data_IF_655824560710
#
_entry.id   IF_655824560710
#
_cell.length_a   1.000
_cell.length_b   1.000
_cell.length_c   1.000
_cell.angle_alpha   90.00
_cell.angle_beta   90.00
_cell.angle_gamma   90.00
#
_symmetry.space_group_name_H-M   'P 1'
#
loop_
_entity.id
_entity.type
_entity.pdbx_description
1 polymer ?
#
# COMPACT_ATOMS: atom_id res chain seq x y z
N UNK A 1 23.78 39.79 13.37
CA UNK A 1 24.30 38.50 13.01
C UNK A 1 23.08 37.75 12.23
N UNK A 2 23.19 37.53 10.88
CA UNK A 2 22.31 36.94 10.24
C UNK A 2 22.01 35.58 9.63
N UNK A 3 21.24 35.11 9.46
CA UNK A 3 21.30 33.44 8.89
C UNK A 3 22.31 33.16 7.98
N UNK A 4 22.89 34.29 6.76
CA UNK A 4 23.38 34.04 6.05
C UNK A 4 25.25 34.46 6.33
N UNK A 5 25.29 34.43 8.03
CA UNK A 5 26.56 34.56 9.01
C UNK A 5 26.73 33.24 9.49
N UNK A 6 25.34 32.23 9.46
CA UNK A 6 25.99 31.15 10.11
C UNK A 6 26.91 30.01 9.14
N UNK A 7 27.48 29.22 9.57
CA UNK A 7 28.14 27.70 8.84
C UNK A 7 26.83 27.70 7.91
N UNK A 8 27.30 26.50 6.89
CA UNK A 8 25.88 25.97 6.28
C UNK A 8 25.99 24.65 7.15
N UNK A 9 26.03 24.37 7.86
CA UNK A 9 26.04 23.03 8.31
C UNK A 9 24.88 23.46 9.44
N UNK A 10 25.19 24.43 9.96
CA UNK A 10 24.13 25.11 10.75
C UNK A 10 22.79 25.36 10.11
N UNK A 11 22.95 25.74 8.75
CA UNK A 11 21.89 26.26 7.92
C UNK A 11 21.00 24.65 7.51
N UNK A 12 21.89 23.63 7.20
CA UNK A 12 21.03 22.56 6.62
C UNK A 12 20.68 22.15 8.37
N UNK A 13 21.12 22.19 9.24
CA UNK A 13 20.23 21.83 10.51
C UNK A 13 19.20 22.41 10.45
N UNK A 14 19.14 23.55 10.63
CA UNK A 14 17.82 24.58 10.58
C UNK A 14 16.74 23.89 9.54
N UNK A 15 17.14 23.94 8.22
CA UNK A 15 16.37 23.20 7.11
C UNK A 15 15.90 22.09 7.33
N UNK A 16 16.40 20.95 8.11
CA UNK A 16 15.81 19.70 9.32
C UNK A 16 14.55 20.00 9.58
N UNK A 17 14.39 20.85 10.28
CA UNK A 17 12.97 21.61 10.45
C UNK A 17 11.96 22.59 10.06
N UNK A 18 11.94 22.43 8.70
CA UNK A 18 11.39 22.93 7.68
C UNK A 18 10.68 21.72 6.73
N UNK A 19 9.00 22.13 6.65
CA UNK A 19 8.89 21.32 5.24
C UNK A 19 9.40 21.91 3.80
N UNK A 20 8.63 21.07 2.62
CA UNK A 20 9.40 21.69 1.39
C UNK A 20 8.88 23.16 1.01
N UNK A 21 7.54 23.32 1.11
CA UNK A 21 7.70 25.02 0.70
C UNK A 21 8.17 26.02 1.16
N UNK A 22 8.90 25.57 2.31
CA UNK A 22 9.34 26.54 3.33
C UNK A 22 10.72 26.60 2.72
N UNK A 23 11.54 25.47 3.22
CA UNK A 23 13.35 25.80 2.14
C UNK A 23 13.01 26.66 1.05
N UNK A 24 12.20 25.89 0.09
CA UNK A 24 12.20 26.99 -1.24
C UNK A 24 12.02 28.64 -1.12
N UNK A 25 11.03 28.78 -0.08
CA UNK A 25 10.63 30.04 0.21
C UNK A 25 12.04 30.81 0.61
N UNK A 26 12.90 30.30 1.36
CA UNK A 26 13.82 30.36 2.11
C UNK A 26 15.09 30.88 1.22
N UNK A 27 15.14 29.74 0.21
CA UNK A 27 16.11 30.47 -1.18
C UNK A 27 15.79 31.49 -1.90
N UNK A 28 14.52 31.78 -1.77
CA UNK A 28 13.79 33.23 -2.53
C UNK A 28 13.93 34.17 -2.10
N UNK A 29 14.53 33.99 -0.95
CA UNK A 29 14.37 35.06 0.69
C UNK A 29 15.76 36.37 -0.16
N UNK A 30 17.22 35.98 -0.30
CA UNK A 30 18.44 36.43 -1.34
C UNK A 30 19.11 35.71 -1.83
N UNK A 31 20.12 36.28 -2.35
CA UNK A 31 20.74 36.01 -3.48
C UNK A 31 22.09 34.66 -2.75
N UNK A 32 22.58 34.96 -1.52
CA UNK A 32 23.17 34.59 -0.42
C UNK A 32 22.72 33.08 -0.14
N UNK A 33 21.26 32.83 0.28
CA UNK A 33 21.05 31.92 0.40
C UNK A 33 20.27 30.97 -1.02
N UNK A 34 19.99 31.97 -1.48
CA UNK A 34 19.99 31.61 -3.20
C UNK A 34 20.57 29.67 -3.85
N UNK A 35 22.08 30.90 -3.42
CA UNK A 35 23.49 29.65 -3.74
C UNK A 35 23.22 28.38 -3.00
N UNK A 36 22.65 28.36 -2.02
CA UNK A 36 22.52 26.55 -1.41
C UNK A 36 21.23 26.02 -2.00
N UNK A 37 20.79 26.62 -3.00
CA UNK A 37 20.18 25.81 -3.93
C UNK A 37 21.41 24.71 -4.91
N UNK A 38 22.55 25.77 -5.40
CA UNK A 38 23.39 24.66 -6.01
C UNK A 38 24.12 23.43 -5.59
N UNK A 39 23.81 23.34 -3.60
CA UNK A 39 24.23 22.58 -3.16
C UNK A 39 23.89 20.99 -2.95
N UNK A 40 24.04 19.91 -3.69
CA UNK A 40 23.50 18.73 -3.59
C UNK A 40 23.17 18.34 -1.80
N UNK A 41 24.09 18.13 -0.81
CA UNK A 41 23.51 17.71 0.13
C UNK A 41 22.11 18.72 0.82
N UNK A 42 21.82 19.89 0.65
CA UNK A 42 20.63 20.73 0.61
C UNK A 42 19.52 20.38 0.71
N UNK A 43 19.88 19.64 -0.77
CA UNK A 43 18.54 18.99 -1.57
C UNK A 43 18.07 17.46 -1.34
N UNK A 44 19.15 16.92 -0.62
CA UNK A 44 19.20 15.44 0.12
C UNK A 44 18.38 15.50 1.22
N UNK A 45 19.06 16.87 2.28
CA UNK A 45 18.63 16.90 3.38
C UNK A 45 16.77 17.23 3.52
N UNK A 46 16.36 18.40 2.57
CA UNK A 46 15.60 18.64 2.64
C UNK A 46 14.42 17.31 2.19
N UNK A 47 14.83 16.50 0.83
CA UNK A 47 13.78 15.55 0.54
C UNK A 47 13.98 14.45 1.48
N UNK A 48 14.98 14.43 2.52
CA UNK A 48 14.79 12.94 3.46
C UNK A 48 13.90 13.62 4.67
N UNK A 49 13.58 14.88 5.17
CA UNK A 49 12.74 15.21 5.98
C UNK A 49 11.65 15.29 5.55
N UNK A 50 11.31 15.51 4.27
CA UNK A 50 10.05 15.48 3.66
C UNK A 50 9.18 14.08 3.36
N UNK A 51 10.56 12.90 3.04
CA UNK A 51 10.16 11.93 2.91
C UNK A 51 9.89 11.13 4.14
N UNK A 52 9.81 11.21 5.52
CA UNK A 52 9.71 11.20 6.83
C UNK A 52 8.33 11.67 6.89
N UNK A 53 8.18 12.54 6.38
CA UNK A 53 6.64 13.00 6.47
C UNK A 53 5.42 12.54 5.63
N UNK A 54 6.18 12.29 4.33
CA UNK A 54 4.99 11.77 2.90
C UNK A 54 5.82 11.65 1.74
N UNK A 55 5.05 10.22 1.19
CA UNK A 55 5.62 10.04 0.20
C UNK A 55 6.37 11.34 -1.12
N UNK A 56 7.62 11.03 -1.54
CA UNK A 56 8.00 11.59 -2.97
C UNK A 56 8.13 10.64 -4.16
N UNK A 57 8.36 11.30 -4.90
CA UNK A 57 8.67 10.85 -6.33
C UNK A 57 9.84 9.77 -6.66
N UNK A 58 10.04 8.85 -5.74
CA UNK A 58 11.31 7.85 -6.09
C UNK A 58 10.61 6.44 -5.28
N UNK A 59 10.93 5.75 -4.77
CA UNK A 59 10.90 3.98 -3.94
C UNK A 59 11.34 4.94 -2.57
N UNK A 60 10.80 4.49 -1.71
CA UNK A 60 10.81 5.04 0.00
C UNK A 60 12.34 4.74 0.18
N UNK A 61 12.99 3.50 -0.08
CA UNK A 61 13.91 2.72 0.60
C UNK A 61 15.28 3.71 -0.70
N UNK A 62 15.42 4.13 -1.82
CA UNK A 62 16.02 5.15 -2.92
C UNK A 62 17.07 5.84 -2.02
N UNK A 63 18.61 5.00 -2.13
CA UNK A 63 19.61 6.28 -1.76
C UNK A 63 19.61 7.44 -2.35
N UNK A 64 18.95 8.96 -1.90
CA UNK A 64 19.42 10.24 -2.66
C UNK A 64 20.58 10.17 -2.79
N UNK A 65 21.69 10.10 -2.16
CA UNK A 65 23.09 10.66 -2.26
C UNK A 65 23.59 9.70 -3.59
N UNK A 66 23.36 8.99 -4.17
CA UNK A 66 23.52 9.01 -5.74
C UNK A 66 22.64 9.70 -6.73
N UNK A 67 21.69 10.53 -6.38
CA UNK A 67 21.07 10.85 -7.47
C UNK A 67 21.68 12.47 -7.94
N UNK A 68 21.83 12.86 -9.48
CA UNK A 68 22.42 13.71 -8.99
C UNK A 68 21.26 15.35 -9.28
N UNK A 69 22.22 16.36 -9.13
CA UNK A 69 21.67 17.64 -8.63
C UNK A 69 20.33 17.65 -9.20
N UNK A 70 20.22 17.63 -10.48
CA UNK A 70 19.00 18.03 -11.15
C UNK A 70 17.79 17.09 -10.52
N UNK A 71 17.87 15.31 -10.88
CA UNK A 71 17.56 14.91 -10.36
C UNK A 71 16.50 15.31 -9.28
N UNK A 72 17.32 15.41 -7.86
CA UNK A 72 17.08 16.24 -6.84
C UNK A 72 16.29 17.24 -7.07
N UNK A 73 16.39 18.33 -7.48
CA UNK A 73 15.36 19.18 -8.10
C UNK A 73 14.40 18.98 -8.50
N UNK A 74 14.35 18.26 -9.63
CA UNK A 74 12.91 17.40 -10.52
C UNK A 74 12.37 17.01 -9.51
N UNK A 75 12.45 15.91 -8.02
CA UNK A 75 11.84 15.64 -7.32
C UNK A 75 10.57 16.30 -6.18
N UNK A 76 11.92 17.50 -5.86
CA UNK A 76 11.02 18.69 -5.52
C UNK A 76 10.19 19.48 -6.54
N UNK A 77 10.56 19.63 -7.42
CA UNK A 77 9.16 19.78 -8.26
C UNK A 77 8.41 19.25 -8.76
N UNK A 78 8.65 18.11 -8.63
CA UNK A 78 7.27 16.95 -9.08
C UNK A 78 6.41 16.78 -7.41
N UNK A 79 6.75 16.88 -6.34
CA UNK A 79 6.22 16.82 -5.14
C UNK A 79 5.28 17.90 -4.82
N UNK A 80 5.58 19.09 -4.83
CA UNK A 80 5.18 20.28 -5.07
C UNK A 80 3.98 20.52 -6.25
N UNK A 81 4.05 20.23 -7.66
CA UNK A 81 3.11 19.83 -8.17
C UNK A 81 1.81 19.17 -7.87
N UNK A 82 2.08 18.42 -7.02
CA UNK A 82 1.86 17.08 -6.87
C UNK A 82 0.91 17.69 -5.21
N UNK A 83 1.03 18.28 -4.48
CA UNK A 83 0.63 18.76 -3.03
C UNK A 83 0.07 20.09 -3.61
N UNK A 84 0.35 20.82 -4.92
CA UNK A 84 -0.84 21.87 -5.29
C UNK A 84 -1.64 21.23 -5.87
N UNK A 85 -1.37 19.80 -6.50
CA UNK A 85 -2.97 19.44 -7.29
C UNK A 85 -4.03 18.97 -6.40
N UNK A 86 -3.49 18.38 -5.64
CA UNK A 86 -4.60 17.72 -4.49
C UNK A 86 -4.80 18.70 -3.29
N UNK A 87 -4.29 19.87 -2.51
CA UNK A 87 -5.17 20.61 -2.30
C UNK A 87 -6.10 21.37 -2.92
N UNK A 88 -6.23 20.85 -4.23
CA UNK A 88 -7.52 21.26 -4.94
C UNK A 88 -8.68 20.80 -4.42
N UNK A 89 -9.91 21.47 -4.67
CA UNK A 89 -10.95 20.96 -4.01
C UNK A 89 -11.29 19.85 -5.24
N UNK A 90 -10.82 19.55 -6.26
CA UNK A 90 -11.32 18.96 -7.69
C UNK A 90 -9.45 18.66 -8.06
N UNK A 91 -9.05 17.87 -7.55
CA UNK A 91 -7.77 17.18 -8.29
C UNK A 91 -7.71 16.57 -9.86
N UNK A 92 -7.09 17.35 -10.68
CA UNK A 92 -7.25 17.20 -12.05
C UNK A 92 -5.72 15.99 -12.63
N UNK A 93 -6.40 15.33 -13.60
CA UNK A 93 -5.42 14.74 -14.69
C UNK A 93 -4.70 16.49 -15.48
N UNK A 94 -3.69 15.83 -15.20
CA UNK A 94 -2.93 17.02 -15.63
C UNK A 94 -2.32 16.81 -17.43
N UNK A 95 -2.14 15.68 -17.73
CA UNK A 95 -1.77 15.28 -18.89
C UNK A 95 -2.66 13.55 -19.41
N UNK A 96 -2.60 14.04 -21.15
CA UNK A 96 -3.05 13.08 -21.90
C UNK A 96 -2.92 11.81 -21.21
N UNK A 97 -4.00 10.59 -20.69
CA UNK A 97 -4.08 9.48 -20.96
C UNK A 97 -3.09 8.84 -21.62
N UNK A 98 -2.34 7.72 -20.91
CA UNK A 98 -1.14 7.07 -21.63
C UNK A 98 -1.92 5.84 -21.71
N UNK A 99 -2.45 5.06 -23.08
CA UNK A 99 -3.21 3.78 -23.52
C UNK A 99 -2.04 3.00 -23.59
N UNK A 100 -2.31 1.70 -23.49
CA UNK A 100 -1.18 0.22 -23.84
C UNK A 100 -2.15 -0.85 -23.70
N UNK A 101 -2.31 -1.39 -25.32
CA UNK A 101 -2.77 -2.73 -25.15
C UNK A 101 -1.96 -3.94 -24.26
N UNK A 102 -2.35 -4.35 -23.47
CA UNK A 102 -2.24 -6.00 -22.68
C UNK A 102 -2.00 -6.90 -23.93
N UNK A 103 -1.79 -8.01 -23.73
CA UNK A 103 -1.92 -9.01 -24.83
C UNK A 103 -3.15 -9.70 -24.64
N UNK A 104 -3.70 -9.62 -23.67
CA UNK A 104 -5.34 -9.95 -22.97
C UNK A 104 -5.64 -9.13 -21.64
N UNK A 105 -6.97 -9.90 -21.11
CA UNK A 105 -7.74 -9.21 -19.66
C UNK A 105 -6.68 -9.83 -18.81
N UNK A 106 -6.23 -8.12 -18.00
CA UNK A 106 -5.24 -8.70 -16.70
C UNK A 106 -5.94 -7.57 -15.47
N UNK A 107 -5.39 -8.02 -14.65
CA UNK A 107 -5.42 -7.72 -12.96
C UNK A 107 -4.39 -6.83 -12.68
N UNK A 108 -4.05 -5.77 -12.11
CA UNK A 108 -3.20 -5.03 -11.22
C UNK A 108 -3.17 -6.01 -9.80
N UNK A 109 -1.70 -6.55 -9.43
CA UNK A 109 -1.91 -7.17 -8.02
C UNK A 109 -1.06 -6.62 -7.19
N UNK A 110 -0.02 -5.69 -7.75
CA UNK A 110 1.25 -4.97 -6.78
C UNK A 110 1.70 -4.39 -7.96
N UNK A 111 2.16 -3.20 -7.35
CA UNK A 111 2.82 -2.25 -8.55
C UNK A 111 4.06 -1.50 -7.61
N UNK A 112 5.18 -1.64 -7.84
CA UNK A 112 6.48 -1.15 -7.33
C UNK A 112 6.50 0.36 -7.16
N UNK A 113 6.50 1.30 -5.98
CA UNK A 113 6.16 2.28 -5.85
C UNK A 113 7.04 3.28 -5.76
N UNK A 114 6.94 4.52 -6.99
CA UNK A 114 7.73 5.20 -7.51
C UNK A 114 8.94 5.25 -8.72
N UNK A 115 7.97 4.13 -9.31
CA UNK A 115 8.36 3.22 -10.47
C UNK A 115 7.33 3.21 -11.44
N UNK A 116 8.03 2.87 -12.82
CA UNK A 116 6.50 2.60 -13.81
C UNK A 116 6.45 1.03 -13.89
N UNK A 117 6.80 0.22 -13.02
CA UNK A 117 6.57 -0.93 -12.66
C UNK A 117 5.16 -2.28 -12.25
N UNK A 118 4.77 -2.44 -13.15
CA UNK A 118 3.24 -2.97 -12.62
C UNK A 118 3.32 -4.25 -12.60
N UNK A 119 3.06 -5.11 -11.16
CA UNK A 119 3.01 -6.36 -11.28
C UNK A 119 1.41 -7.01 -11.78
N UNK A 120 1.65 -7.54 -12.87
CA UNK A 120 0.18 -8.52 -13.46
C UNK A 120 -0.04 -9.80 -13.10
N UNK A 121 -1.27 -9.96 -13.42
CA UNK A 121 -1.72 -11.64 -13.48
C UNK A 121 -3.07 -11.59 -15.06
N UNK A 122 -2.51 -12.69 -15.61
CA UNK A 122 -3.38 -12.73 -16.99
C UNK A 122 -3.75 -14.25 -16.80
N UNK A 123 -4.82 -14.40 -16.91
CA UNK A 123 -4.91 -16.22 -17.60
C UNK A 123 -4.41 -17.50 -16.61
N UNK A 124 -3.82 -16.77 -15.61
CA UNK A 124 -3.30 -17.66 -14.74
C UNK A 124 -1.65 -17.90 -14.69
N UNK A 125 -1.28 -16.56 -14.93
CA UNK A 125 0.30 -16.31 -15.23
C UNK A 125 0.81 -14.91 -14.65
N UNK A 126 1.65 -14.71 -14.22
CA UNK A 126 2.48 -13.40 -13.25
C UNK A 126 3.02 -13.27 -14.41
N UNK A 127 3.18 -11.93 -14.25
CA UNK A 127 4.42 -11.37 -15.05
C UNK A 127 5.00 -9.69 -14.55
N UNK A 128 5.75 -9.00 -14.61
CA UNK A 128 5.64 -7.61 -14.46
C UNK A 128 5.68 -7.16 -15.77
N UNK A 129 5.40 -5.87 -15.67
CA UNK A 129 4.86 -4.64 -16.73
C UNK A 129 5.39 -3.26 -16.91
N UNK A 130 6.14 -2.73 -17.57
CA UNK A 130 6.90 -1.60 -17.74
C UNK A 130 5.65 -0.33 -18.35
N UNK A 131 4.86 -0.27 -17.47
CA UNK A 131 4.00 1.07 -18.03
C UNK A 131 4.57 1.86 -18.88
N UNK A 132 6.14 2.83 -19.16
CA UNK A 132 6.19 3.69 -19.49
C UNK A 132 6.67 2.98 -21.08
N UNK A 133 7.40 1.82 -21.21
CA UNK A 133 7.70 1.08 -21.70
C UNK A 133 6.73 0.59 -23.16
N UNK A 134 5.52 -0.03 -22.31
CA UNK A 134 4.65 -0.72 -23.16
C UNK A 134 5.19 -2.05 -23.07
N UNK A 135 6.33 -2.97 -22.17
CA UNK A 135 6.78 -4.08 -22.64
C UNK A 135 6.66 -4.84 -21.16
N UNK A 136 6.44 -6.08 -21.17
CA UNK A 136 6.27 -7.05 -20.43
C UNK A 136 7.96 -7.26 -19.63
N UNK A 137 7.60 -8.07 -18.48
CA UNK A 137 9.35 -8.34 -18.08
C UNK A 137 9.04 -9.11 -16.95
N UNK A 138 9.81 -10.54 -17.03
CA UNK A 138 10.68 -10.89 -17.69
C UNK A 138 10.02 -11.62 -19.11
N UNK A 139 10.27 -12.21 -20.16
CA UNK A 139 9.73 -12.33 -20.96
C UNK A 139 8.72 -13.32 -20.87
N UNK A 140 9.22 -14.44 -19.99
CA UNK A 140 8.33 -15.83 -19.34
C UNK A 140 7.96 -15.29 -18.24
N UNK A 141 6.46 -14.99 -18.17
CA UNK A 141 5.40 -15.72 -17.13
C UNK A 141 5.82 -16.51 -16.17
N UNK A 142 5.10 -16.22 -14.91
CA UNK A 142 5.24 -17.44 -13.59
C UNK A 142 3.75 -17.91 -14.20
N UNK A 143 3.88 -19.25 -14.25
CA UNK A 143 2.45 -19.85 -14.50
C UNK A 143 2.11 -20.60 -13.13
N UNK A 144 0.72 -19.62 -12.74
CA UNK A 144 -0.20 -20.10 -10.99
C UNK A 144 -0.96 -21.08 -11.39
N UNK A 145 -1.63 -20.99 -12.42
CA UNK A 145 -2.76 -22.28 -12.70
C UNK A 145 -3.63 -21.56 -12.09
N UNK A 146 -4.08 -20.58 -11.44
CA UNK A 146 -5.10 -20.40 -10.83
C UNK A 146 -5.35 -18.75 -10.70
N UNK A 147 -6.42 -18.11 -9.75
CA UNK A 147 -6.37 -16.79 -9.57
C UNK A 147 -6.01 -16.84 -7.93
N UNK A 148 -5.37 -15.31 -8.19
CA UNK A 148 -4.91 -14.65 -6.70
C UNK A 148 -5.71 -14.17 -6.06
N UNK A 149 -5.49 -14.85 -4.66
CA UNK A 149 -6.64 -14.52 -3.42
C UNK A 149 -6.17 -13.66 -2.48
N UNK A 150 -4.44 -13.72 -2.16
CA UNK A 150 -3.56 -12.71 -1.54
C UNK A 150 -2.42 -12.28 -1.67
N UNK A 151 -2.38 -10.73 -1.92
CA UNK A 151 -0.66 -10.59 -2.22
C UNK A 151 -0.40 -9.72 -0.56
N UNK A 152 0.97 -9.76 -0.85
CA UNK A 152 1.97 -9.16 0.45
C UNK A 152 2.96 -8.57 0.01
N UNK A 153 3.57 -7.38 -0.24
CA UNK A 153 4.67 -6.55 -0.65
C UNK A 153 5.68 -6.04 0.37
N UNK A 154 6.82 -6.09 -0.18
CA UNK A 154 8.12 -5.79 0.61
C UNK A 154 8.75 -4.96 0.07
N UNK A 155 9.03 -3.43 -0.14
CA UNK A 155 10.25 -2.99 -0.49
C UNK A 155 11.30 -2.56 0.52
N UNK A 156 12.17 -2.51 -0.74
CA UNK A 156 14.09 -2.63 -0.61
C UNK A 156 14.26 -1.68 -1.61
N UNK A 157 15.78 -1.18 -0.52
CA UNK A 157 16.51 -0.50 -1.76
C UNK A 157 17.07 -0.98 -2.97
N UNK A 158 16.33 -1.20 -4.05
CA UNK A 158 16.67 -1.92 -5.29
C UNK A 158 16.13 -3.10 -5.69
N UNK A 159 15.13 -3.64 -4.50
CA UNK A 159 14.29 -4.89 -4.30
C UNK A 159 13.19 -4.28 -4.01
N UNK A 160 12.18 -5.49 -4.95
CA UNK A 160 11.01 -5.56 -4.04
C UNK A 160 10.33 -7.39 -4.14
N UNK A 161 9.78 -7.35 -3.07
CA UNK A 161 10.28 -9.11 -2.59
C UNK A 161 7.83 -9.19 -2.74
N UNK A 162 7.60 -10.27 -3.15
CA UNK A 162 6.20 -10.25 -3.40
C UNK A 162 5.89 -11.73 -2.79
N UNK A 163 4.95 -12.37 -1.89
CA UNK A 163 4.49 -13.50 -1.34
C UNK A 163 2.68 -13.28 -1.76
N UNK A 164 2.59 -14.43 -2.31
CA UNK A 164 0.80 -14.01 -3.00
C UNK A 164 0.31 -16.02 -2.72
N UNK A 165 -1.15 -15.84 -2.86
CA UNK A 165 -1.48 -17.56 -2.82
C UNK A 165 -1.80 -17.29 -4.40
N UNK A 166 -2.11 -18.35 -5.01
CA UNK A 166 -2.80 -19.13 -6.25
C UNK A 166 -3.90 -20.11 -6.07
N UNK A 167 -5.10 -20.14 -6.14
CA UNK A 167 -5.82 -21.04 -5.56
C UNK A 167 -6.09 -21.45 -7.28
N UNK A 168 -5.66 -22.75 -7.57
CA UNK A 168 -6.34 -23.47 -8.63
C UNK A 168 -7.77 -23.11 -9.04
N UNK A 169 -8.21 -22.96 -10.36
CA UNK A 169 -9.18 -23.24 -11.17
C UNK A 169 -10.06 -24.44 -10.78
N UNK A 170 -9.15 -25.57 -11.00
CA UNK A 170 -9.85 -27.16 -10.77
C UNK A 170 -9.41 -27.55 -9.05
N UNK A 171 -9.11 -27.16 -7.97
CA UNK A 171 -9.21 -27.51 -6.94
C UNK A 171 -8.85 -26.11 -5.30
N UNK A 172 -9.71 -25.41 -5.59
CA UNK A 172 -9.37 -24.33 -4.64
C UNK A 172 -9.01 -24.36 -3.20
N UNK A 173 -9.19 -25.22 -2.64
CA UNK A 173 -9.02 -25.66 -1.65
C UNK A 173 -6.92 -26.19 -1.16
N UNK A 174 -6.71 -25.79 -1.97
CA UNK A 174 -4.83 -26.53 -2.45
C UNK A 174 -3.94 -25.26 -3.03
N UNK A 175 -4.07 -23.71 -2.37
CA UNK A 175 -3.86 -22.77 -2.44
C UNK A 175 -1.77 -23.05 -2.20
N UNK A 176 -1.40 -22.65 -3.59
CA UNK A 176 0.21 -22.25 -3.82
C UNK A 176 0.42 -21.02 -3.46
N UNK A 177 1.30 -21.30 -3.00
CA UNK A 177 2.67 -20.01 -2.04
C UNK A 177 3.28 -19.61 -3.13
N UNK A 178 3.34 -18.45 -3.79
CA UNK A 178 4.52 -17.91 -4.67
C UNK A 178 5.58 -16.97 -3.87
N UNK A 179 6.50 -16.42 -4.10
CA UNK A 179 7.27 -15.61 -3.93
C UNK A 179 7.83 -15.06 -4.34
N UNK A 180 7.56 -13.79 -5.43
CA UNK A 180 8.95 -13.24 -6.16
C UNK A 180 9.23 -12.41 -5.71
N UNK A 181 10.07 -12.19 -6.70
CA UNK A 181 12.26 -10.99 -6.10
C UNK A 181 12.37 -10.10 -7.17
N UNK A 182 11.91 -8.88 -7.76
CA UNK A 182 11.64 -8.23 -8.59
C UNK A 182 13.18 -7.19 -8.24
N UNK A 183 13.83 -7.32 -8.71
CA UNK A 183 15.35 -6.25 -8.75
C UNK A 183 15.04 -5.34 -9.93
N UNK A 184 15.15 -4.44 -9.35
CA UNK A 184 14.69 -3.01 -10.30
C UNK A 184 15.89 -1.52 -9.87
N UNK A 185 16.15 -0.88 -11.27
CA UNK A 185 17.25 0.23 -11.38
C UNK A 185 16.55 0.88 -12.01
N UNK A 186 16.93 2.08 -11.52
CA UNK A 186 16.16 3.35 -12.64
C UNK A 186 15.08 3.65 -13.07
N UNK A 187 14.23 2.97 -12.25
CA UNK A 187 12.46 2.73 -11.97
C UNK A 187 12.21 1.61 -13.60
N UNK A 188 13.06 0.47 -13.51
CA UNK A 188 12.66 -0.57 -14.43
C UNK A 188 13.25 -1.51 -14.14
N UNK A 189 12.45 -2.84 -14.23
CA UNK A 189 12.80 -4.25 -13.51
C UNK A 189 14.39 -4.69 -14.39
N UNK A 190 15.39 -5.32 -13.70
CA UNK A 190 16.16 -5.91 -14.11
C UNK A 190 16.71 -7.37 -14.02
N UNK A 191 15.73 -7.88 -12.96
CA UNK A 191 15.48 -9.32 -12.49
C UNK A 191 14.77 -9.65 -12.24
N UNK A 192 14.27 -10.67 -12.20
CA UNK A 192 12.65 -11.18 -11.71
C UNK A 192 13.02 -12.78 -11.34
N UNK A 193 13.00 -12.93 -10.46
CA UNK A 193 12.74 -14.61 -10.05
C UNK A 193 11.57 -14.72 -9.14
N UNK A 194 11.17 -16.22 -9.46
CA UNK A 194 10.09 -16.48 -8.74
C UNK A 194 10.31 -18.35 -8.19
N UNK A 195 9.95 -17.93 -6.95
CA UNK A 195 9.68 -19.63 -6.18
C UNK A 195 8.70 -20.19 -5.75
N UNK A 196 8.46 -21.13 -5.77
CA UNK A 196 6.70 -21.90 -5.28
C UNK A 196 7.55 -22.67 -4.17
N UNK A 197 6.42 -22.69 -3.30
CA UNK A 197 5.86 -23.66 -2.13
C UNK A 197 4.90 -24.31 -2.36
N UNK A 198 4.51 -25.66 -2.03
CA UNK A 198 3.27 -26.20 -1.52
C UNK A 198 2.68 -25.67 -0.13
N UNK A 199 2.04 -25.37 -0.03
CA UNK A 199 1.31 -24.89 1.74
C UNK A 199 0.47 -26.04 2.09
N UNK A 200 1.07 -26.85 3.54
CA UNK A 200 0.12 -27.41 3.33
C UNK A 200 -0.84 -27.32 4.90
N UNK A 201 -2.17 -27.15 3.83
CA UNK A 201 -2.91 -26.19 5.03
C UNK A 201 -4.12 -26.95 5.27
N UNK A 202 -4.55 -27.13 6.91
CA UNK A 202 -5.02 -27.94 7.26
C UNK A 202 -7.06 -27.47 6.83
N UNK A 203 -7.44 -28.82 6.71
CA UNK A 203 -8.47 -29.13 5.66
C UNK A 203 -9.48 -27.74 6.66
N UNK A 204 -10.11 -27.00 5.43
CA UNK A 204 -10.86 -25.84 5.93
C UNK A 204 -10.31 -24.64 6.97
N UNK A 205 -9.44 -24.06 5.99
CA UNK A 205 -9.74 -22.67 6.32
C UNK A 205 -11.05 -21.04 6.01
N UNK A 206 -11.36 -20.71 7.15
CA UNK A 206 -12.11 -19.57 6.69
C UNK A 206 -11.44 -18.41 6.22
N UNK A 207 -9.92 -18.12 6.70
CA UNK A 207 -9.09 -17.13 6.37
C UNK A 207 -7.53 -17.32 6.02
N UNK A 208 -7.24 -16.72 5.41
CA UNK A 208 -5.78 -16.93 4.64
C UNK A 208 -4.92 -15.64 4.85
N UNK A 209 -3.87 -15.35 5.30
CA UNK A 209 -3.06 -13.92 5.25
C UNK A 209 -1.53 -14.69 4.76
N UNK A 210 -1.10 -13.70 3.50
CA UNK A 210 0.55 -14.04 3.65
C UNK A 210 0.75 -12.84 4.30
N UNK A 211 2.48 -12.80 4.53
CA UNK A 211 2.73 -11.31 5.09
C UNK A 211 4.82 -11.51 4.60
N UNK A 212 5.20 -10.51 3.96
CA UNK A 212 6.77 -10.34 3.42
C UNK A 212 7.59 -9.49 4.77
N UNK A 213 8.50 -9.97 5.15
CA UNK A 213 9.44 -9.32 5.81
C UNK A 213 10.92 -9.50 5.18
N UNK A 214 11.82 -8.76 5.91
CA UNK A 214 13.39 -8.30 5.22
C UNK A 214 13.96 -10.01 5.17
N UNK A 215 13.52 -10.69 5.91
CA UNK A 215 14.17 -12.19 6.19
C UNK A 215 12.89 -13.51 6.81
N UNK A 216 11.98 -13.10 6.34
CA UNK A 216 10.77 -14.34 6.02
C UNK A 216 9.55 -13.93 5.57
N UNK A 217 8.65 -14.84 4.75
CA UNK A 217 7.33 -15.34 4.69
C UNK A 217 6.76 -15.91 5.17
N UNK A 218 5.63 -15.47 5.90
CA UNK A 218 4.69 -16.28 6.89
C UNK A 218 3.48 -16.24 6.12
N UNK A 219 2.78 -16.72 6.66
CA UNK A 219 1.39 -17.13 6.21
C UNK A 219 0.63 -17.66 7.47
N UNK A 220 -0.54 -16.88 7.89
CA UNK A 220 -1.21 -17.00 9.07
C UNK A 220 -2.78 -17.79 8.32
N UNK A 221 -3.31 -19.24 8.87
CA UNK A 221 -4.86 -19.73 8.66
C UNK A 221 -5.28 -19.91 9.84
N UNK A 222 -6.72 -19.81 9.75
CA UNK A 222 -7.47 -19.74 10.91
C UNK A 222 -8.28 -20.78 10.92
N UNK A 223 -8.70 -21.92 11.76
CA UNK A 223 -9.23 -23.22 11.13
C UNK A 223 -10.76 -22.71 11.85
N UNK A 224 -11.79 -23.45 11.33
CA UNK A 224 -13.53 -23.49 11.59
C UNK A 224 -13.59 -23.67 13.26
N UNK A 225 -12.78 -24.55 13.65
CA UNK A 225 -13.49 -25.53 14.94
C UNK A 225 -12.44 -25.27 15.89
N UNK A 226 -11.14 -24.74 15.58
CA UNK A 226 -10.59 -23.76 16.91
C UNK A 226 -10.07 -22.71 16.97
N UNK A 227 -9.91 -22.04 17.72
CA UNK A 227 -10.11 -20.76 18.84
C UNK A 227 -8.51 -20.62 18.60
N UNK A 228 -7.64 -20.83 17.27
CA UNK A 228 -6.18 -21.20 17.11
C UNK A 228 -6.55 -20.68 15.46
N UNK A 229 -5.42 -19.45 15.62
CA UNK A 229 -4.84 -19.12 14.44
C UNK A 229 -3.32 -19.86 14.62
N UNK A 230 -3.25 -20.46 13.38
CA UNK A 230 -2.06 -21.26 12.90
C UNK A 230 -0.81 -20.32 12.15
N UNK A 231 0.14 -19.24 12.78
CA UNK A 231 1.26 -18.92 12.11
C UNK A 231 2.03 -20.14 11.31
N UNK A 232 2.83 -20.30 10.08
CA UNK A 232 3.45 -20.86 9.65
C UNK A 232 4.75 -19.80 9.10
N UNK A 233 6.03 -19.90 9.02
CA UNK A 233 6.63 -18.93 8.75
C UNK A 233 7.90 -19.75 8.12
N UNK A 234 8.84 -19.28 7.03
CA UNK A 234 9.58 -19.67 6.56
C UNK A 234 10.48 -18.72 6.47
N UNK A 235 11.96 -18.80 6.78
CA UNK A 235 13.13 -17.93 6.46
C UNK A 235 13.51 -17.58 5.03
N UNK A 236 13.88 -16.53 4.63
CA UNK A 236 14.89 -16.01 3.46
C UNK A 236 16.06 -16.03 3.60
N UNK A 237 16.79 -16.63 2.78
CA UNK A 237 18.21 -17.10 2.79
C UNK A 237 18.88 -15.23 2.22
N UNK A 238 19.62 -15.07 2.54
CA UNK A 238 21.04 -14.24 1.81
C UNK A 238 21.00 -14.32 0.18
N UNK A 239 20.52 -15.94 -0.21
CA UNK A 239 20.95 -16.32 -1.25
C UNK A 239 19.58 -16.36 -2.28
N UNK A 240 18.23 -15.85 -1.75
CA UNK A 240 17.23 -15.63 -2.06
C UNK A 240 16.30 -17.33 -1.97
N UNK A 241 16.64 -18.37 -1.41
CA UNK A 241 16.17 -19.40 -1.40
C UNK A 241 15.50 -19.30 0.29
N UNK A 242 14.52 -19.75 0.34
CA UNK A 242 13.81 -20.29 1.43
C UNK A 242 14.30 -21.24 2.15
N UNK A 243 14.09 -20.63 3.28
CA UNK A 243 14.90 -21.72 4.33
C UNK A 243 13.80 -23.12 4.88
N UNK A 244 14.39 -24.14 4.97
CA UNK A 244 12.94 -25.42 4.99
C UNK A 244 12.42 -25.37 6.63
N UNK A 245 13.56 -24.30 7.68
CA UNK A 245 12.63 -24.34 8.83
C UNK A 245 11.40 -23.55 8.90
N UNK A 246 10.65 -24.40 9.09
CA UNK A 246 9.33 -23.47 9.17
C UNK A 246 9.08 -24.15 10.60
N UNK A 247 8.57 -22.39 11.36
CA UNK A 247 8.03 -22.44 12.68
C UNK A 247 6.23 -22.49 12.45
N UNK A 248 5.68 -22.89 13.55
CA UNK A 248 4.51 -23.16 13.80
C UNK A 248 3.83 -22.42 15.25
N UNK A 249 3.34 -21.81 15.25
CA UNK A 249 3.11 -20.47 15.91
C UNK A 249 1.16 -20.59 16.24
N UNK A 250 0.97 -21.04 17.61
CA UNK A 250 -0.65 -21.23 17.93
C UNK A 250 -1.10 -20.07 18.61
N UNK A 251 -1.86 -18.97 17.98
CA UNK A 251 -2.63 -17.73 18.92
C UNK A 251 -3.64 -18.46 19.36
N UNK A 252 -3.89 -18.67 20.84
CA UNK A 252 -5.19 -18.83 21.36
C UNK A 252 -6.01 -17.90 21.65
N UNK A 253 -6.65 -17.21 20.69
CA UNK A 253 -7.52 -16.18 20.35
C UNK A 253 -9.12 -16.50 20.04
N UNK A 254 -10.17 -16.22 20.78
CA UNK A 254 -11.42 -16.79 19.94
C UNK A 254 -11.65 -15.91 18.74
N UNK A 255 -11.10 -15.83 17.35
CA UNK A 255 -11.95 -15.21 16.54
C UNK A 255 -13.15 -14.92 16.32
N UNK A 256 -13.68 -13.83 15.88
CA UNK A 256 -15.24 -13.82 16.00
C UNK A 256 -15.83 -14.27 15.14
N UNK A 257 -17.06 -14.84 14.62
CA UNK A 257 -17.11 -15.96 13.69
C UNK A 257 -17.97 -14.91 12.34
N UNK A 258 -17.22 -13.53 12.58
CA UNK A 258 -18.00 -13.01 12.03
C UNK A 258 -16.19 -11.42 11.55
N UNK A 259 -15.33 -12.04 12.18
CA UNK A 259 -14.43 -10.90 12.04
C UNK A 259 -13.63 -11.13 10.78
N UNK A 260 -13.37 -10.05 10.10
CA UNK A 260 -12.64 -10.40 9.22
C UNK A 260 -10.70 -9.89 9.54
N UNK A 261 -10.05 -11.21 9.12
CA UNK A 261 -8.70 -11.14 9.83
C UNK A 261 -7.91 -10.62 8.22
N UNK A 262 -7.20 -9.94 8.96
CA UNK A 262 -5.75 -9.40 8.29
C UNK A 262 -4.34 -8.85 8.82
N UNK A 263 -3.36 -9.49 7.87
CA UNK A 263 -1.76 -9.14 8.31
C UNK A 263 -0.64 -8.31 7.92
N UNK A 264 -0.57 -7.73 8.29
CA UNK A 264 1.05 -6.71 7.60
C UNK A 264 2.29 -7.10 8.71
N UNK A 265 3.38 -6.94 7.97
CA UNK A 265 4.40 -7.27 8.34
C UNK A 265 5.13 -5.64 8.65
N UNK A 266 6.24 -5.19 9.67
CA UNK A 266 6.69 -4.11 9.83
C UNK A 266 8.24 -4.07 10.91
N UNK A 267 9.23 -3.55 10.21
CA UNK A 267 10.43 -4.09 10.69
C UNK A 267 10.88 -5.15 11.54
N UNK A 268 10.27 -6.40 10.57
CA UNK A 268 10.21 -7.66 11.25
C UNK A 268 8.97 -7.80 12.17
N UNK A 269 8.20 -7.11 12.86
CA UNK A 269 7.32 -7.44 13.72
C UNK A 269 5.87 -7.84 13.10
N UNK A 270 4.88 -8.35 13.34
CA UNK A 270 3.98 -8.45 12.74
C UNK A 270 2.62 -8.50 13.28
N UNK A 271 1.21 -7.74 12.49
CA UNK A 271 0.36 -7.23 13.25
C UNK A 271 -0.87 -7.73 12.53
N UNK A 272 -1.70 -8.51 13.13
CA UNK A 272 -2.87 -9.60 12.70
C UNK A 272 -4.21 -8.15 13.08
N UNK A 273 -4.57 -7.75 12.46
CA UNK A 273 -6.06 -7.25 12.64
C UNK A 273 -7.37 -8.02 12.40
N UNK A 274 -7.98 -7.67 13.36
CA UNK A 274 -9.33 -8.35 13.51
C UNK A 274 -10.19 -7.37 13.61
N UNK A 275 -11.15 -7.37 12.96
CA UNK A 275 -12.27 -6.09 12.42
C UNK A 275 -13.69 -6.77 12.58
N UNK A 276 -14.35 -6.65 13.83
CA UNK A 276 -15.36 -6.64 13.84
C UNK A 276 -16.21 -5.72 13.33
N UNK A 277 -18.04 -5.49 13.87
CA UNK A 277 -18.22 -4.08 13.49
C UNK A 277 -18.47 -3.52 14.00
N UNK A 278 -17.82 -3.41 15.45
CA UNK A 278 -17.65 -2.51 16.67
C UNK A 278 -16.29 -1.95 16.95
N UNK A 279 -14.80 -2.88 16.54
CA UNK A 279 -14.12 -2.82 16.87
C UNK A 279 -12.85 -3.01 15.93
N UNK A 280 -11.67 -2.59 16.01
CA UNK A 280 -10.72 -3.14 15.33
C UNK A 280 -9.47 -3.49 16.31
N UNK A 281 -9.58 -4.98 16.62
CA UNK A 281 -8.66 -5.70 17.36
C UNK A 281 -7.09 -5.51 16.40
N UNK A 282 -5.76 -5.43 16.93
CA UNK A 282 -4.61 -5.36 16.72
C UNK A 282 -3.95 -6.35 17.83
N UNK A 283 -3.55 -7.49 17.05
CA UNK A 283 -2.58 -8.25 17.82
C UNK A 283 -1.46 -8.22 17.45
N UNK A 284 -0.55 -7.81 18.52
CA UNK A 284 1.40 -7.16 17.85
C UNK A 284 1.82 -8.86 17.93
N UNK A 285 2.70 -9.25 17.54
CA UNK A 285 3.64 -10.63 17.37
C UNK A 285 5.18 -10.12 17.55
N UNK A 286 5.76 -9.79 17.87
CA UNK A 286 7.63 -9.70 18.26
C UNK A 286 7.90 -10.42 17.14
N UNK A 287 9.22 -9.50 16.41
CA UNK A 287 10.48 -10.35 15.86
C UNK A 287 11.25 -11.47 16.40
N UNK A 288 11.06 -11.58 17.67
CA UNK A 288 11.89 -12.19 18.46
C UNK A 288 10.62 -13.49 18.23
N UNK A 289 9.15 -13.43 18.62
CA UNK A 289 8.67 -14.31 18.78
C UNK A 289 8.54 -15.25 17.55
N UNK A 290 8.70 -14.07 16.43
CA UNK A 290 8.51 -14.85 15.07
C UNK A 290 9.71 -15.57 15.08
N UNK A 291 10.67 -15.49 15.13
CA UNK A 291 12.02 -16.20 15.07
C UNK A 291 12.02 -17.25 15.72
N UNK A 292 11.73 -16.88 17.16
CA UNK A 292 12.22 -18.50 18.55
C UNK A 292 10.98 -19.40 18.20
N UNK A 293 10.04 -19.06 17.39
CA UNK A 293 8.28 -19.84 17.79
C UNK A 293 7.68 -20.05 18.59
N UNK A 294 8.22 -18.92 19.54
CA UNK A 294 8.07 -19.18 21.22
C UNK A 294 6.48 -17.95 21.27
N UNK A 295 5.58 -18.38 21.72
CA UNK A 295 4.71 -16.78 22.24
C UNK A 295 4.63 -16.22 22.95
N UNK A 296 5.72 -15.32 23.26
CA UNK A 296 5.40 -13.95 24.10
C UNK A 296 4.26 -13.52 24.32
N UNK A 297 3.51 -12.92 25.39
CA UNK A 297 2.28 -12.45 25.39
C UNK A 297 2.29 -11.29 24.22
N UNK A 298 0.93 -11.56 23.54
CA UNK A 298 0.69 -10.29 22.20
C UNK A 298 0.60 -9.18 23.00
N UNK A 299 0.94 -7.81 22.88
CA UNK A 299 0.07 -6.39 23.14
C UNK A 299 -0.82 -6.57 22.35
N UNK A 300 -2.16 -6.50 22.78
CA UNK A 300 -3.94 -6.00 22.11
C UNK A 300 -4.10 -4.46 21.83
N UNK A 301 -4.17 -4.26 21.04
CA UNK A 301 -4.49 -3.04 20.49
C UNK A 301 -6.28 -2.85 20.39
N UNK A 302 -7.25 -2.23 20.80
CA UNK A 302 -8.55 -1.69 20.58
C UNK A 302 -8.73 -0.10 19.79
N UNK A 303 -8.75 -0.31 18.83
CA UNK A 303 -9.67 0.93 18.49
C UNK A 303 -11.12 0.79 17.84
N UNK A 304 -12.01 1.89 18.82
CA UNK A 304 -13.40 1.54 18.41
C UNK A 304 -13.87 2.40 16.96
N UNK A 305 -14.41 1.68 16.15
CA UNK A 305 -15.31 2.37 15.22
C UNK A 305 -16.50 2.66 15.93
N UNK A 306 -16.67 4.11 14.72
CA UNK A 306 -17.51 4.71 15.07
C UNK A 306 -18.65 4.51 14.16
N UNK A 307 -19.94 2.96 14.77
CA UNK A 307 -20.83 2.30 13.97
C UNK A 307 -21.81 2.45 14.58
N UNK A 308 -22.83 3.38 14.27
CA UNK A 308 -24.22 3.03 14.99
C UNK A 308 -25.30 2.20 13.99
N UNK A 309 -25.02 1.32 13.29
CA UNK A 309 -25.13 0.35 12.13
C UNK A 309 -25.09 -0.90 12.50
N UNK A 310 -26.11 -1.85 12.58
CA UNK A 310 -26.32 -3.29 12.66
C UNK A 310 -25.97 -4.05 11.85
N UNK A 311 -25.96 -3.63 10.33
CA UNK A 311 -25.08 -4.67 9.50
C UNK A 311 -24.05 -4.20 8.72
N UNK A 312 -23.02 -4.62 8.44
CA UNK A 312 -21.80 -3.90 7.68
C UNK A 312 -21.53 -5.54 6.92
N UNK A 313 -21.19 -5.70 5.74
CA UNK A 313 -20.04 -6.65 5.36
C UNK A 313 -19.03 -5.76 4.67
N UNK A 314 -17.64 -5.71 5.68
CA UNK A 314 -16.42 -5.40 5.00
C UNK A 314 -15.86 -6.16 3.69
N UNK A 315 -15.23 -5.44 3.02
CA UNK A 315 -15.36 -6.58 1.45
C UNK A 315 -13.66 -6.54 1.10
N UNK A 316 -12.83 -4.88 1.83
CA UNK A 316 -11.69 -4.59 1.30
C UNK A 316 -10.67 -4.41 2.12
N UNK A 317 -9.94 -5.02 2.41
CA UNK A 317 -8.46 -4.86 3.15
C UNK A 317 -7.37 -4.37 2.97
N UNK A 318 -6.88 -2.97 2.74
CA UNK A 318 -5.34 -2.63 2.51
C UNK A 318 -4.47 -2.00 3.25
N UNK A 319 -3.50 -2.52 3.30
CA UNK A 319 -2.09 -2.37 3.94
C UNK A 319 -0.96 -1.38 3.12
N UNK A 320 -1.03 -0.49 3.59
CA UNK A 320 0.25 0.16 3.15
C UNK A 320 1.47 -0.35 3.37
N UNK A 321 2.26 -0.71 2.45
CA UNK A 321 3.92 -1.26 2.91
C UNK A 321 4.59 -0.80 3.81
N UNK A 322 4.22 0.90 3.83
CA UNK A 322 4.91 1.64 4.86
C UNK A 322 4.31 2.06 6.17
N UNK A 323 3.66 1.72 7.31
CA UNK A 323 3.07 1.83 8.16
C UNK A 323 3.53 3.32 8.60
N UNK A 324 5.05 3.40 8.32
CA UNK A 324 5.88 4.51 8.88
C UNK A 324 4.87 6.19 8.36
N UNK A 325 4.34 5.98 7.80
CA UNK A 325 3.83 7.22 6.79
C UNK A 325 2.42 7.73 7.75
N UNK A 326 1.76 6.96 8.68
CA UNK A 326 0.91 6.79 10.03
C UNK A 326 -0.58 6.30 9.61
N UNK A 327 -0.47 5.50 8.34
CA UNK A 327 -1.68 5.00 8.33
C UNK A 327 -1.08 3.54 8.41
N UNK A 328 -2.06 2.46 9.35
CA UNK A 328 -1.68 1.14 9.11
C UNK A 328 -2.84 0.14 8.71
N UNK A 329 -3.93 0.25 8.17
CA UNK A 329 -5.03 -0.02 7.41
C UNK A 329 -6.11 0.88 7.22
N UNK A 330 -6.94 0.69 5.62
CA UNK A 330 -7.89 1.06 5.15
C UNK A 330 -8.94 -0.26 5.42
N UNK A 331 -9.95 0.06 6.06
CA UNK A 331 -11.21 -1.02 5.83
C UNK A 331 -12.25 -0.57 4.63
N UNK A 332 -12.64 -0.78 3.87
CA UNK A 332 -13.90 -0.89 3.25
C UNK A 332 -15.25 -1.26 3.29
N UNK A 333 -16.18 -0.65 4.30
CA UNK A 333 -17.60 -1.28 3.88
C UNK A 333 -19.01 -0.59 3.43
N UNK A 334 -19.80 -1.60 2.76
CA UNK A 334 -21.10 -1.33 2.60
C UNK A 334 -21.58 -1.09 3.07
N UNK A 335 -22.49 -0.16 3.51
CA UNK A 335 -23.46 0.57 4.61
C UNK A 335 -24.90 -0.10 3.81
N UNK A 336 -25.57 -0.93 4.33
CA UNK A 336 -26.75 -1.54 3.86
C UNK A 336 -27.69 -0.95 4.57
N UNK A 337 -28.65 0.21 4.92
CA UNK A 337 -29.90 0.85 5.82
C UNK A 337 -30.49 -0.21 5.79
N UNK A 338 -31.46 -0.81 6.72
CA UNK A 338 -32.70 -0.82 7.05
C UNK A 338 -33.45 -0.71 6.40
N UNK A 339 -34.82 -1.83 5.67
CA UNK A 339 -35.70 -1.56 4.66
C UNK A 339 -36.40 -0.60 4.04
N UNK A 340 -36.09 0.58 3.47
CA UNK A 340 -36.47 1.50 3.28
C UNK A 340 -35.54 2.93 2.38
N UNK A 341 -34.72 2.78 3.21
CA UNK A 341 -33.55 4.15 2.64
C UNK A 341 -33.25 3.82 1.22
N UNK A 342 -32.68 4.30 0.06
CA UNK A 342 -32.36 4.29 -1.14
C UNK A 342 -30.85 4.99 -1.31
N UNK A 343 -30.39 5.79 0.18
CA UNK A 343 -29.28 6.09 -0.12
C UNK A 343 -28.10 5.42 0.73
N UNK A 344 -27.55 4.26 -0.67
CA UNK A 344 -26.26 3.67 -0.21
C UNK A 344 -25.03 4.84 -0.42
N UNK A 345 -24.01 3.78 0.50
CA UNK A 345 -23.25 4.70 0.84
C UNK A 345 -21.88 3.57 0.77
N UNK A 346 -20.55 3.93 0.71
CA UNK A 346 -19.21 3.43 1.15
C UNK A 346 -18.63 4.06 1.98
N UNK A 347 -18.22 3.21 2.96
CA UNK A 347 -17.12 4.01 4.27
C UNK A 347 -16.10 3.47 3.82
N UNK A 348 -15.07 4.59 3.91
CA UNK A 348 -13.82 4.00 3.51
C UNK A 348 -13.26 4.46 5.57
N UNK A 349 -12.65 3.13 6.19
CA UNK A 349 -12.06 3.70 7.28
C UNK A 349 -10.66 3.14 7.78
N UNK A 350 -10.02 4.76 8.02
CA UNK A 350 -8.56 4.50 7.80
C UNK A 350 -8.19 4.77 9.32
N UNK A 351 -7.28 3.67 9.57
CA UNK A 351 -6.90 3.43 10.98
C UNK A 351 -5.41 3.80 11.29
N UNK A 352 -5.12 4.91 11.82
CA UNK A 352 -4.22 6.03 12.34
C UNK A 352 -2.81 5.33 13.19
N UNK A 353 -1.95 4.85 12.25
CA UNK A 353 -0.89 4.76 13.57
C UNK A 353 0.46 5.55 13.81
N UNK A 354 1.44 5.41 14.92
CA UNK A 354 2.79 6.31 14.93
C UNK A 354 3.63 5.89 15.33
N UNK A 355 4.65 6.29 15.04
CA UNK A 355 6.51 5.33 15.32
C UNK A 355 6.19 6.21 17.09
N UNK A 356 6.72 4.92 17.79
CA UNK A 356 6.80 4.62 19.27
C UNK A 356 8.05 5.31 19.87
N UNK A 357 9.33 5.65 18.70
CA UNK A 357 10.18 6.59 18.98
C UNK A 357 11.60 5.58 19.80
N UNK A 358 10.67 4.54 20.42
CA UNK A 358 11.62 3.11 20.77
C UNK A 358 12.83 2.83 20.20
N UNK A 359 13.63 2.58 20.34
CA UNK A 359 14.46 1.49 20.35
C UNK A 359 14.27 0.44 19.28
N UNK A 360 14.13 -0.38 18.23
CA UNK A 360 13.47 -1.35 17.52
C UNK A 360 14.43 -2.87 18.72
N UNK A 361 14.18 -2.97 20.19
CA UNK A 361 14.62 -4.19 20.50
C UNK A 361 14.13 -5.61 20.02
N UNK A 362 13.52 -5.48 18.92
CA UNK A 362 12.41 -6.83 18.56
C UNK A 362 11.78 -7.27 19.21
N UNK A 363 11.25 -6.64 20.37
CA UNK A 363 10.15 -6.61 21.43
C UNK A 363 9.11 -6.20 21.64
N UNK A 364 9.31 -5.12 21.68
CA UNK A 364 9.00 -3.93 21.70
C UNK A 364 7.73 -3.65 20.45
N UNK A 365 6.59 -3.05 20.26
CA UNK A 365 5.75 -3.02 19.27
C UNK A 365 6.49 -1.39 18.66
N UNK A 366 7.21 -1.01 17.44
CA UNK A 366 7.70 0.27 16.90
C UNK A 366 6.37 1.25 16.01
N UNK A 367 5.13 0.59 16.67
CA UNK A 367 4.37 0.99 16.07
C UNK A 367 2.79 1.31 17.26
N UNK A 368 2.40 2.64 17.80
CA UNK A 368 1.61 3.26 18.65
C UNK A 368 0.33 3.04 17.53
N UNK A 369 -0.79 2.52 17.98
CA UNK A 369 -2.36 2.97 17.18
C UNK A 369 -3.14 4.08 17.95
N UNK A 370 -3.80 4.75 17.49
CA UNK A 370 -4.84 5.33 17.82
C UNK A 370 -5.48 5.01 18.37
N UNK A 371 -6.96 5.18 19.44
CA UNK A 371 -7.91 4.66 19.67
C UNK A 371 -8.93 5.36 18.85
N UNK A 372 -8.86 6.17 18.11
CA UNK A 372 -9.53 6.65 16.92
C UNK A 372 -9.70 6.59 15.31
N UNK A 373 -10.35 5.50 14.88
CA UNK A 373 -10.12 5.26 12.96
C UNK A 373 -10.85 6.41 12.90
N UNK A 374 -10.72 6.70 11.86
CA UNK A 374 -11.06 8.11 10.97
C UNK A 374 -11.92 7.75 9.81
N UNK A 375 -13.25 8.36 9.46
CA UNK A 375 -13.73 7.63 8.11
C UNK A 375 -14.28 8.35 7.18
N UNK A 376 -14.37 8.19 5.74
CA UNK A 376 -14.41 9.10 4.90
C UNK A 376 -16.41 8.08 4.64
N UNK A 377 -17.40 8.55 4.35
CA UNK A 377 -18.33 8.36 3.00
C UNK A 377 -18.45 8.77 2.18
N UNK A 378 -18.83 7.85 1.23
CA UNK A 378 -18.64 7.68 0.00
C UNK A 378 -20.31 7.92 -0.58
N UNK A 379 -20.97 8.74 -1.19
CA UNK A 379 -22.23 7.90 -2.05
C UNK A 379 -21.87 7.46 -2.89
N UNK A 380 -22.99 5.80 -3.50
CA UNK A 380 -22.81 4.88 -3.96
C UNK A 380 -22.30 3.64 -3.18
N UNK A 381 -22.01 2.50 -3.99
CA UNK A 381 -21.42 1.37 -3.69
C UNK A 381 -20.33 0.89 -5.10
N UNK A 382 -19.49 0.23 -4.18
CA UNK A 382 -18.42 -0.19 -4.90
C UNK A 382 -18.95 -1.36 -5.78
N UNK A 383 -18.44 -0.40 -6.98
CA UNK A 383 -18.68 -1.28 -8.81
C UNK A 383 -18.42 -2.70 -8.41
N UNK A 384 -17.21 -3.31 -7.54
CA UNK A 384 -16.30 -4.39 -7.71
C UNK A 384 -15.41 -4.17 -6.46
N UNK A 385 -14.80 -5.48 -5.80
CA UNK A 385 -14.11 -5.10 -4.80
C UNK A 385 -12.58 -5.24 -5.52
N UNK A 386 -12.47 -5.80 -6.47
CA UNK A 386 -10.81 -5.74 -7.09
C UNK A 386 -10.89 -4.00 -7.73
N UNK A 387 -11.73 -3.29 -7.57
CA UNK A 387 -11.88 -2.12 -8.05
C UNK A 387 -11.73 -0.63 -6.81
N UNK A 388 -10.85 -1.47 -5.68
CA UNK A 388 -10.22 -0.48 -4.41
C UNK A 388 -9.03 -0.85 -4.83
N UNK A 389 -7.87 0.42 -4.62
CA UNK A 389 -6.67 0.26 -4.21
C UNK A 389 -6.23 1.30 -3.21
N UNK A 390 -5.42 1.01 -2.21
CA UNK A 390 -4.61 1.89 -1.39
C UNK A 390 -3.12 2.00 -1.96
N UNK A 391 -2.71 3.45 -1.60
CA UNK A 391 -1.24 3.97 -2.41
C UNK A 391 -0.38 3.36 -0.92
N UNK A 392 0.75 3.21 -1.53
CA UNK A 392 1.93 3.01 -0.54
C UNK A 392 2.38 3.91 0.97
N UNK A 393 1.49 5.39 1.00
CA UNK A 393 1.61 5.97 2.26
C UNK A 393 0.66 5.30 2.95
N UNK A 394 -0.54 4.90 1.91
CA UNK A 394 -1.78 4.78 3.01
C UNK A 394 -2.70 5.69 3.37
N UNK A 395 -2.05 7.29 2.55
CA UNK A 395 -3.31 8.17 2.67
C UNK A 395 -3.81 8.25 1.49
N UNK A 396 -4.15 7.72 0.20
CA UNK A 396 -5.09 7.68 -0.35
C UNK A 396 -5.70 6.26 -0.89
N UNK A 397 -6.65 6.22 -0.35
CA UNK A 397 -7.29 5.21 -1.42
C UNK A 397 -8.54 5.18 -2.78
N UNK A 398 -7.82 4.59 -3.45
CA UNK A 398 -8.69 4.98 -5.21
C UNK A 398 -9.77 3.62 -5.07
N UNK A 399 -11.50 4.03 -5.61
CA UNK A 399 -11.92 2.88 -5.72
C UNK A 399 -13.21 3.52 -6.92
N UNK A 400 -13.69 2.46 -7.63
CA UNK A 400 -15.17 2.53 -8.43
C UNK A 400 -16.18 2.14 -7.48
N UNK A 401 -16.89 3.48 -7.68
CA UNK A 401 -18.15 3.87 -7.10
C UNK A 401 -19.23 3.65 -8.36
N UNK A 402 -20.24 2.78 -7.76
CA UNK A 402 -21.33 2.96 -8.90
C UNK A 402 -22.36 4.04 -7.56
N UNK A 403 -23.15 5.25 -8.63
CA UNK A 403 -24.44 5.82 -7.89
C UNK A 403 -25.12 5.13 -7.51
N UNK A 404 -25.96 5.55 -6.64
CA UNK A 404 -27.35 4.90 -6.23
C UNK A 404 -28.26 4.72 -7.63
N UNK A 405 -28.36 5.87 -8.20
CA UNK A 405 -29.20 6.17 -9.34
C UNK A 405 -28.78 5.09 -9.92
N UNK A 406 -29.61 4.13 -10.67
CA UNK A 406 -29.03 3.04 -11.87
C UNK A 406 -28.43 3.92 -13.06
N UNK A 407 -28.93 5.28 -13.44
CA UNK A 407 -28.50 5.65 -14.55
C UNK A 407 -27.54 5.83 -14.85
N UNK A 408 -26.79 6.43 -14.00
CA UNK A 408 -25.04 7.17 -13.55
C UNK A 408 -24.43 6.12 -14.08
N UNK A 409 -23.39 6.72 -14.83
CA UNK A 409 -22.20 5.66 -14.76
C UNK A 409 -21.03 5.84 -13.65
N UNK A 410 -20.57 4.55 -13.18
CA UNK A 410 -19.89 4.56 -12.46
C UNK A 410 -18.39 5.27 -12.38
N UNK A 411 -18.29 6.39 -11.11
CA UNK A 411 -16.84 7.04 -10.51
C UNK A 411 -16.15 6.85 -10.74
N UNK A 412 -14.72 7.06 -10.48
CA UNK A 412 -13.22 7.16 -10.23
C UNK A 412 -13.26 7.72 -8.54
N UNK A 413 -13.49 7.66 -7.41
CA UNK A 413 -13.20 8.43 -6.56
C UNK A 413 -11.60 7.86 -5.92
N UNK A 414 -10.93 9.25 -5.56
CA UNK A 414 -9.98 8.91 -4.69
C UNK A 414 -10.67 10.04 -3.23
N UNK A 415 -10.27 8.86 -2.12
CA UNK A 415 -10.21 8.78 -0.96
C UNK A 415 -9.29 8.90 -0.58
N UNK A 416 -8.96 10.43 0.68
CA UNK A 416 -7.78 10.73 0.82
C UNK A 416 -7.81 10.90 2.85
N UNK A 417 -7.03 10.66 3.48
CA UNK A 417 -6.63 10.81 4.71
C UNK A 417 -5.49 12.02 4.52
N UNK A 418 -5.71 12.97 5.74
CA UNK A 418 -4.99 13.95 6.09
C UNK A 418 -4.43 14.08 7.26
N UNK A 419 -3.29 13.64 7.47
CA UNK A 419 -2.55 13.16 8.41
C UNK A 419 -2.51 14.28 9.75
N UNK A 420 -2.28 15.48 9.14
CA UNK A 420 -2.32 16.87 10.43
C UNK A 420 -3.30 17.16 10.49
N UNK A 421 -4.30 16.81 10.05
CA UNK A 421 -5.16 17.09 10.78
C UNK A 421 -6.60 16.15 10.71
N UNK A 422 -6.09 15.17 11.01
CA UNK A 422 -6.43 13.61 11.30
C UNK A 422 -8.37 13.89 10.08
N UNK A 423 -8.00 14.45 9.39
CA UNK A 423 -9.87 14.84 8.49
C UNK A 423 -9.32 13.46 7.20
N UNK A 424 -10.50 13.63 6.57
CA UNK A 424 -10.73 12.51 5.34
C UNK A 424 -11.45 13.82 4.23
N UNK A 425 -11.19 13.43 3.41
CA UNK A 425 -11.94 13.89 1.60
C UNK A 425 -12.02 13.33 0.91
N UNK A 426 -13.08 13.04 -0.07
CA UNK A 426 -13.38 12.15 -0.97
C UNK A 426 -13.69 13.47 -2.40
N UNK A 427 -12.50 12.78 -3.18
CA UNK A 427 -13.01 13.42 -4.71
C UNK A 427 -12.73 12.76 -5.83
N UNK A 428 -14.60 12.91 -6.74
CA UNK A 428 -14.68 12.12 -8.18
C UNK A 428 -13.17 12.72 -9.09
N UNK A 429 -12.57 11.51 -9.65
CA UNK A 429 -11.46 11.77 -10.22
C UNK A 429 -12.61 11.72 -12.38
N UNK A 430 -11.97 12.89 -12.75
CA UNK A 430 -12.62 13.34 -14.26
C UNK A 430 -11.96 12.24 -14.97
N UNK A 431 -12.46 11.26 -15.19
CA UNK A 431 -12.45 9.98 -16.24
C UNK A 431 -12.39 10.59 -17.59
N UNK A 432 -10.92 10.79 -18.69
CA UNK A 432 -11.45 10.91 -20.00
C UNK A 432 -12.46 9.83 -20.96
N UNK A 433 -12.91 10.54 -21.71
CA UNK A 433 -13.91 9.69 -22.37
C UNK A 433 -13.70 8.70 -22.84
N UNK A 434 -12.43 8.23 -23.50
CA UNK A 434 -11.95 7.26 -24.26
C UNK A 434 -12.07 6.41 -23.24
N UNK A 435 -12.00 6.35 -21.60
CA UNK A 435 -11.77 4.81 -20.87
C UNK A 435 -13.52 5.03 -20.07
N UNK A 436 -14.20 3.76 -20.20
CA UNK A 436 -15.34 2.91 -19.68
C UNK A 436 -15.01 3.02 -18.48
N UNK A 437 -15.64 3.68 -17.19
CA UNK A 437 -15.23 3.35 -16.01
C UNK A 437 -16.35 1.56 -15.47
N UNK A 438 -17.15 1.32 -16.71
CA UNK A 438 -18.50 0.37 -16.90
C UNK A 438 -17.33 -0.94 -16.91
N UNK A 439 -16.35 -1.06 -17.77
CA UNK A 439 -15.57 -1.76 -18.29
C UNK A 439 -14.04 -1.94 -17.18
N UNK A 440 -13.67 -1.62 -16.36
CA UNK A 440 -12.75 -1.91 -15.55
C UNK A 440 -12.79 -2.97 -15.01
N UNK A 441 -11.50 -3.28 -14.87
CA UNK A 441 -11.52 -5.08 -14.01
C UNK A 441 -10.15 -4.68 -12.90
N UNK A 442 -9.55 -3.46 -13.13
CA UNK A 442 -8.67 -3.53 -11.74
C UNK A 442 -8.52 -1.66 -11.64
N UNK A 443 -7.94 -1.10 -10.29
CA UNK A 443 -6.66 -0.11 -10.55
C UNK A 443 -5.90 0.06 -9.63
N UNK A 444 -5.07 0.80 -9.45
CA UNK A 444 -3.86 1.42 -8.79
C UNK A 444 -3.38 2.51 -9.18
N UNK A 445 -3.09 2.88 -7.85
CA UNK A 445 -3.10 4.48 -7.33
C UNK A 445 -1.18 4.28 -6.77
N UNK A 446 -0.23 5.31 -7.68
CA UNK A 446 1.13 5.61 -7.19
C UNK A 446 1.54 6.82 -6.52
N UNK A 447 0.97 7.02 -5.04
CA UNK A 447 0.88 8.71 -4.67
C UNK A 447 2.16 9.41 -4.27
N UNK A 448 3.71 8.35 -4.78
CA UNK A 448 4.97 9.46 -4.84
C UNK A 448 5.05 9.37 -6.07
N UNK A 449 4.37 8.89 -7.29
CA UNK A 449 4.58 9.74 -8.80
C UNK A 449 2.74 10.53 -9.11
N UNK A 450 2.50 10.19 -8.31
CA UNK A 450 0.93 11.05 -9.00
C UNK A 450 0.64 10.25 -9.87
N UNK A 451 -0.12 9.02 -10.10
CA UNK A 451 0.05 8.29 -11.27
C UNK A 451 -1.62 7.07 -10.83
N UNK A 452 -2.61 7.33 -11.55
CA UNK A 452 -3.40 6.10 -11.25
C UNK A 452 -3.37 5.39 -12.51
N UNK A 453 -3.28 3.81 -12.33
CA UNK A 453 -3.27 3.35 -13.78
C UNK A 453 -4.82 2.25 -13.60
N UNK A 454 -5.50 2.13 -14.68
CA UNK A 454 -6.73 1.83 -15.07
C UNK A 454 -6.38 0.46 -16.01
N UNK A 455 -6.96 -0.44 -15.81
CA UNK A 455 -7.37 -1.92 -17.00
C UNK A 455 -8.83 -1.97 -16.69
N UNK A 456 -9.28 -2.24 -17.92
CA UNK A 456 -9.95 -2.66 -18.64
C UNK A 456 -10.27 -4.82 -18.84
N UNK A 457 -11.62 -4.96 -18.90
CA UNK A 457 -12.07 -5.93 -19.46
C UNK A 457 -11.41 -6.79 -20.93
N UNK A 458 -10.60 -5.76 -21.63
CA UNK A 458 -10.60 -5.94 -22.78
C UNK A 458 -8.97 -6.16 -22.80
N UNK A 459 -8.26 -5.46 -21.57
CA UNK A 459 -6.81 -5.39 -21.26
C UNK A 459 -6.00 -4.13 -22.22
N UNK A 460 -6.44 -3.25 -22.10
CA UNK A 460 -6.52 -1.58 -22.19
C UNK A 460 -5.65 -1.16 -21.00
N UNK A 461 -4.49 -1.09 -20.84
CA UNK A 461 -4.20 -0.30 -19.72
C UNK A 461 -3.65 1.02 -19.63
N UNK A 462 -4.42 1.73 -18.85
CA UNK A 462 -4.52 2.97 -19.15
C UNK A 462 -3.75 3.70 -17.82
N UNK A 463 -2.95 5.22 -18.34
CA UNK A 463 -2.41 5.90 -16.57
C UNK A 463 -2.86 6.99 -17.16
N UNK A 464 -2.78 7.58 -15.72
CA UNK A 464 -3.63 8.61 -15.75
C UNK A 464 -2.40 10.01 -14.79
N UNK A 465 -2.32 10.83 -15.34
CA UNK A 465 -1.10 11.67 -14.47
C UNK A 465 -1.92 12.40 -13.75
N UNK A 466 -1.27 13.10 -12.39
CA UNK A 466 -1.41 14.18 -11.29
C UNK A 466 -0.36 15.28 -11.22
N UNK A 467 0.86 14.96 -11.91
CA UNK A 467 1.83 15.97 -11.88
C UNK A 467 2.35 15.94 -12.98
#
# INVERSE_FOLDING_TARGET
MTLCDLPIDIILDVVNFLELPDPISLLLTCSALYGLSDERSFWISVLETTRRKSPIACPPHSDLSQYPLDRLKGLVISWSKLQINWNQPFPQIVQPATTTHLPGPAQIIFMVQGTDILVLTMKGSVFCWDAKNATPFPLRAVETGGHITQVSGLESAGICVLAFFAAPFAAPHAPRRYILTIKHAAGKAIDFTSEVSQVSMPYGPHFESVFVTEDMVGTISAIDNQEDCILTVSGVSSDDRLLDSTSVLKLHRPLPSHALMLSFAYKGHLYILLEDSESVQIQHISRKSLRSGGCEESSLYISEIDSSYDEFAAFCYMIPSTPFYGISAVFVRLEGHAQGDTSRSTCFTFLPTTLTHAADDGVSSPLAFDTSCVTEWVSGVLAEISLVWLDHSGFNAVAVIQPVMAFEPPRLVLVRYHPETRSTSSHTLTVPETINPRSLSSVCIDDTAGVVHLVDTAGLLSTLRYV
#
